data_IF_565312116649
#
_entry.id   IF_565312116649
#
_cell.length_a   1.000
_cell.length_b   1.000
_cell.length_c   1.000
_cell.angle_alpha   90.00
_cell.angle_beta   90.00
_cell.angle_gamma   90.00
#
_symmetry.space_group_name_H-M   'P 1'
#
loop_
_entity.id
_entity.type
_entity.pdbx_description
1 polymer ?
#
# COMPACT_ATOMS: atom_id res chain seq x y z
N UNK A 1 0.07 -17.63 -8.71
CA UNK A 1 -0.40 -16.01 -9.09
C UNK A 1 -1.83 -15.63 -8.78
N UNK A 2 -2.79 -16.43 -8.59
CA UNK A 2 -4.01 -16.37 -7.86
C UNK A 2 -3.41 -15.22 -6.16
N UNK A 3 -2.66 -16.59 -5.25
CA UNK A 3 -2.85 -15.85 -3.88
C UNK A 3 -1.91 -14.41 -3.93
N UNK A 4 -1.54 -14.15 -4.74
CA UNK A 4 -0.19 -12.79 -4.69
C UNK A 4 -1.92 -11.47 -5.52
N UNK A 5 -2.48 -12.08 -6.58
CA UNK A 5 -3.44 -11.15 -6.96
C UNK A 5 -4.32 -10.95 -5.16
N UNK A 6 -4.77 -11.69 -4.73
CA UNK A 6 -6.08 -11.35 -3.82
C UNK A 6 -4.77 -10.35 -2.56
N UNK A 7 -3.65 -11.10 -2.38
CA UNK A 7 -3.09 -9.73 -1.14
C UNK A 7 -3.14 -8.45 -1.83
N UNK A 8 -3.23 -8.28 -3.22
CA UNK A 8 -2.46 -6.82 -3.52
C UNK A 8 -3.75 -5.77 -3.55
N UNK A 9 -5.18 -6.93 -3.93
CA UNK A 9 -6.27 -6.35 -4.14
C UNK A 9 -6.28 -6.25 -1.97
N UNK A 10 -6.50 -6.77 -1.17
CA UNK A 10 -6.60 -6.71 0.11
C UNK A 10 -5.79 -5.62 0.96
N UNK A 11 -4.51 -5.94 0.14
CA UNK A 11 -3.52 -4.86 0.69
C UNK A 11 -4.04 -3.25 0.24
N UNK A 12 -4.17 -3.06 -1.15
CA UNK A 12 -4.04 -2.15 -1.88
C UNK A 12 -5.42 -1.61 -0.90
N UNK A 13 -6.86 -2.02 -1.05
CA UNK A 13 -7.68 -1.61 -0.40
C UNK A 13 -7.67 -1.48 1.29
N UNK A 14 -6.80 -2.13 1.99
CA UNK A 14 -6.50 -1.75 3.12
C UNK A 14 -5.96 -0.12 3.30
N UNK A 15 -5.06 -0.13 2.24
CA UNK A 15 -4.43 1.27 2.63
C UNK A 15 -4.86 2.09 1.63
N UNK A 16 -5.73 1.92 1.07
CA UNK A 16 -7.38 2.94 0.87
C UNK A 16 -8.02 3.22 1.73
N UNK A 17 -8.12 2.47 2.21
CA UNK A 17 -9.50 2.66 3.59
C UNK A 17 -8.75 3.37 4.70
N UNK A 18 -7.42 3.02 5.28
CA UNK A 18 -6.89 4.09 6.13
C UNK A 18 -6.15 5.28 5.47
N UNK A 19 -5.98 5.21 4.35
CA UNK A 19 -6.10 6.55 3.87
C UNK A 19 -7.55 7.80 4.10
N UNK A 20 -8.45 6.79 3.85
CA UNK A 20 -9.77 7.68 3.82
C UNK A 20 -10.07 7.71 5.67
N UNK A 21 -9.79 6.87 6.60
CA UNK A 21 -9.78 7.59 7.52
C UNK A 21 -8.71 8.14 8.40
N UNK A 22 -7.70 8.76 7.46
CA UNK A 22 -6.95 9.52 8.20
C UNK A 22 -7.43 10.91 7.62
N UNK A 23 -8.22 11.35 6.63
CA UNK A 23 -8.68 12.46 6.22
C UNK A 23 -9.69 12.71 7.28
N UNK A 24 -10.16 11.79 8.07
CA UNK A 24 -11.21 12.08 9.21
C UNK A 24 -11.58 12.02 10.33
N UNK A 25 -9.71 11.90 10.41
CA UNK A 25 -9.39 11.68 11.95
C UNK A 25 -9.06 12.59 12.60
N UNK A 26 -9.48 13.08 14.07
CA UNK A 26 -9.51 14.56 14.58
C UNK A 26 -8.01 14.41 15.15
N UNK A 27 -7.38 15.69 15.03
CA UNK A 27 -6.32 16.27 15.47
C UNK A 27 -6.05 14.87 16.90
N UNK A 28 -5.11 14.30 17.34
CA UNK A 28 -5.16 13.45 18.39
C UNK A 28 -4.49 12.57 18.51
N UNK A 29 -4.63 11.68 19.67
CA UNK A 29 -3.66 10.18 19.51
C UNK A 29 -4.33 8.93 19.01
N UNK A 30 -5.91 9.46 18.12
CA UNK A 30 -6.32 8.51 16.76
C UNK A 30 -6.00 8.60 15.66
N UNK A 31 -5.08 10.26 15.40
CA UNK A 31 -4.23 10.46 14.23
C UNK A 31 -3.00 9.47 14.38
N UNK A 32 -2.05 9.61 15.74
CA UNK A 32 -1.02 8.74 15.72
C UNK A 32 -0.90 6.87 15.15
N UNK A 33 -2.39 6.81 16.02
CA UNK A 33 -2.96 5.14 16.01
C UNK A 33 -2.70 4.78 14.37
N UNK A 34 -3.57 5.53 13.57
CA UNK A 34 -3.84 5.35 11.96
C UNK A 34 -2.75 5.38 11.37
N UNK A 35 -1.29 6.53 11.86
CA UNK A 35 0.07 6.42 11.22
C UNK A 35 0.80 5.55 11.87
N UNK A 36 0.59 4.88 12.44
CA UNK A 36 1.18 3.63 12.98
C UNK A 36 0.44 2.60 12.17
N UNK A 37 -0.85 2.20 12.16
CA UNK A 37 -1.36 1.20 11.01
C UNK A 37 -0.72 1.34 9.33
N UNK A 38 -0.92 2.35 9.11
CA UNK A 38 -0.48 2.64 7.36
C UNK A 38 1.58 2.75 7.86
N UNK A 39 2.00 2.67 8.66
CA UNK A 39 3.58 2.13 8.52
C UNK A 39 3.72 0.78 8.99
N UNK A 40 2.78 0.04 9.51
CA UNK A 40 2.34 -1.79 9.89
C UNK A 40 2.57 -2.06 8.17
N UNK A 41 1.43 -1.27 7.82
CA UNK A 41 1.32 -1.89 6.43
C UNK A 41 1.69 -1.65 5.22
N UNK A 42 2.63 -0.65 5.37
CA UNK A 42 3.83 -0.45 4.26
C UNK A 42 4.82 -1.17 4.26
N UNK A 43 5.15 -1.49 5.65
CA UNK A 43 6.35 -2.79 5.99
C UNK A 43 5.70 -3.91 5.62
N UNK A 44 4.77 -4.30 5.53
CA UNK A 44 3.98 -5.60 5.26
C UNK A 44 4.11 -5.58 3.85
N UNK A 45 3.51 -4.93 3.29
CA UNK A 45 3.83 -4.74 1.74
C UNK A 45 5.07 -4.61 1.21
N UNK A 46 6.15 -4.53 1.67
CA UNK A 46 7.71 -3.94 1.43
C UNK A 46 8.29 -5.31 1.66
N UNK A 47 7.87 -5.78 2.35
CA UNK A 47 8.44 -7.58 2.91
C UNK A 47 7.34 -8.53 1.93
N UNK A 48 6.80 -8.67 1.93
CA UNK A 48 5.97 -9.09 0.84
C UNK A 48 6.64 -9.59 -0.49
N UNK A 49 6.74 -8.05 -1.20
CA UNK A 49 7.28 -7.39 -2.43
C UNK A 49 8.96 -8.07 -2.10
N UNK A 50 9.76 -8.20 -1.29
CA UNK A 50 10.83 -8.43 -1.06
C UNK A 50 11.08 -9.72 -1.02
N UNK A 51 9.88 -10.40 -0.26
CA UNK A 51 10.29 -12.11 0.04
C UNK A 51 9.28 -12.52 -1.47
N UNK A 52 8.42 -12.15 -2.09
CA UNK A 52 8.32 -12.52 -3.17
C UNK A 52 9.12 -12.27 -4.57
N UNK A 53 10.12 -11.67 -4.77
CA UNK A 53 11.48 -11.75 -5.11
C UNK A 53 11.53 -12.63 -5.80
N UNK A 54 12.37 -13.55 -5.04
CA UNK A 54 12.51 -14.71 -5.14
C UNK A 54 11.84 -15.97 -5.91
N UNK A 55 10.06 -15.22 -5.78
CA UNK A 55 9.13 -16.22 -6.86
C UNK A 55 9.06 -15.76 -7.85
N UNK A 56 9.90 -14.29 -8.57
CA UNK A 56 9.99 -14.18 -10.10
C UNK A 56 10.10 -15.54 -10.96
N UNK A 57 9.55 -15.81 -11.57
CA UNK A 57 9.65 -16.74 -12.10
C UNK A 57 11.37 -17.48 -12.61
N UNK A 58 11.67 -18.28 -12.78
CA UNK A 58 13.16 -18.57 -13.47
C UNK A 58 12.89 -18.78 -14.77
N UNK A 59 11.73 -18.77 -15.50
CA UNK A 59 11.37 -19.06 -16.72
C UNK A 59 10.89 -18.07 -17.72
N UNK A 60 11.53 -17.91 -18.68
CA UNK A 60 11.36 -16.60 -19.52
C UNK A 60 9.74 -15.38 -19.62
N UNK A 61 9.93 -14.69 -19.14
CA UNK A 61 8.71 -13.80 -19.00
C UNK A 61 8.20 -13.77 -20.15
N UNK A 62 6.62 -13.95 -19.97
CA UNK A 62 5.86 -14.11 -21.69
C UNK A 62 5.47 -12.86 -21.53
N UNK A 63 4.77 -12.42 -22.98
CA UNK A 63 4.28 -11.16 -23.28
C UNK A 63 2.52 -10.64 -22.34
N UNK A 64 2.31 -12.05 -21.67
CA UNK A 64 1.08 -12.04 -21.01
C UNK A 64 1.33 -11.78 -19.91
N UNK A 65 2.57 -11.53 -19.31
CA UNK A 65 2.79 -11.70 -17.97
C UNK A 65 3.10 -9.75 -17.62
N UNK A 66 3.95 -8.79 -18.69
CA UNK A 66 4.06 -7.84 -18.26
C UNK A 66 2.98 -6.79 -18.20
N UNK A 67 1.60 -7.04 -18.36
CA UNK A 67 0.23 -6.06 -18.13
C UNK A 67 0.05 -6.54 -16.63
N UNK A 68 0.39 -7.59 -16.24
CA UNK A 68 0.14 -7.77 -15.11
C UNK A 68 1.34 -7.02 -13.71
N UNK A 69 2.37 -7.31 -13.99
CA UNK A 69 3.45 -7.01 -13.24
C UNK A 69 3.03 -5.56 -13.17
N UNK A 70 3.20 -5.27 -14.60
CA UNK A 70 2.91 -3.44 -14.36
C UNK A 70 1.49 -2.91 -13.93
N UNK A 71 0.29 -4.03 -13.80
CA UNK A 71 -0.87 -3.18 -13.33
C UNK A 71 -0.49 -3.43 -11.57
N UNK A 72 0.24 -4.66 -11.36
CA UNK A 72 0.33 -4.53 -9.53
C UNK A 72 1.25 -3.38 -9.28
N UNK A 73 2.53 -3.03 -10.45
CA UNK A 73 3.51 -2.10 -9.57
C UNK A 73 2.61 -0.74 -9.26
N UNK A 74 1.82 -0.28 -10.48
CA UNK A 74 1.04 0.61 -10.49
C UNK A 74 0.12 0.66 -9.45
N UNK A 75 -0.58 -0.27 -8.97
CA UNK A 75 -1.74 -0.44 -8.17
C UNK A 75 -1.15 -0.54 -6.25
N UNK A 76 0.23 -0.99 -6.39
CA UNK A 76 0.74 -1.14 -4.95
C UNK A 76 1.95 0.49 -4.36
N UNK A 77 2.22 1.14 -6.06
CA UNK A 77 2.51 2.48 -5.87
C UNK A 77 1.72 3.53 -5.33
N UNK A 78 0.50 2.97 -6.11
CA UNK A 78 -0.71 4.70 -6.72
C UNK A 78 -1.09 4.46 -4.69
N UNK A 79 -1.34 3.49 -4.09
CA UNK A 79 -2.50 3.15 -2.98
C UNK A 79 -1.29 3.18 -1.58
N UNK A 80 -0.01 2.79 -2.04
CA UNK A 80 1.21 3.33 -0.85
C UNK A 80 1.12 4.88 -0.92
N UNK A 81 1.22 5.21 -2.25
CA UNK A 81 1.84 6.71 -2.15
C UNK A 81 0.43 7.70 -1.95
N UNK A 82 -0.51 7.34 -1.80
CA UNK A 82 -1.98 8.23 -1.98
C UNK A 82 -2.41 8.18 -0.38
N UNK A 83 -2.06 6.78 0.30
CA UNK A 83 -2.38 6.71 1.95
C UNK A 83 -0.85 7.50 2.34
N UNK A 84 -0.13 7.70 2.34
CA UNK A 84 1.16 8.35 2.66
C UNK A 84 0.47 9.54 2.73
N UNK A 85 0.47 10.50 1.77
CA UNK A 85 0.01 11.81 1.15
C UNK A 85 -1.09 12.17 2.04
N UNK A 86 -1.95 11.63 2.39
CA UNK A 86 -3.42 12.00 3.01
C UNK A 86 -3.12 11.75 4.60
N UNK A 87 -2.37 11.34 4.93
CA UNK A 87 -2.05 11.15 6.15
C UNK A 87 -1.21 12.41 6.68
N UNK A 88 0.31 12.82 5.76
CA UNK A 88 0.83 13.53 5.98
C UNK A 88 0.25 15.07 6.12
N UNK A 89 -0.62 15.25 4.79
CA UNK A 89 -1.75 16.01 4.80
C UNK A 89 -2.34 16.85 5.53
N UNK A 90 -3.63 15.58 6.74
CA UNK A 90 -3.48 15.76 7.58
C UNK A 90 -2.77 16.04 8.92
N UNK A 91 -1.57 15.49 9.20
CA UNK A 91 -0.62 15.77 9.73
C UNK A 91 0.00 17.17 10.05
N UNK A 92 0.31 17.70 8.77
CA UNK A 92 0.53 19.15 7.91
C UNK A 92 -1.09 20.10 8.73
N UNK A 93 -2.09 19.91 8.75
CA UNK A 93 -3.11 20.68 8.98
C UNK A 93 -3.31 20.60 10.99
N UNK A 94 -3.06 19.40 11.70
CA UNK A 94 -2.89 19.38 12.50
C UNK A 94 -1.94 20.31 13.71
N UNK A 95 -0.68 20.54 13.02
CA UNK A 95 0.41 20.97 13.61
C UNK A 95 0.27 22.73 13.24
N UNK A 96 -0.82 23.23 12.68
CA UNK A 96 -0.89 24.67 12.02
C UNK A 96 -1.85 25.22 12.95
#
# INVERSE_FOLDING_TARGET
>A
MVLVTWFVIAWGGALLWLAHLARRAPCGPGHAHTGRALFALLLIGAVFLGVAAPLVPSRPLTPADYPYIAWVTVLVLVSGWSAVLAYLKRAAECDA
#
